data_IF_345652946695
#
_entry.id   IF_345652946695
#
_cell.length_a   1.000
_cell.length_b   1.000
_cell.length_c   1.000
_cell.angle_alpha   90.00
_cell.angle_beta   90.00
_cell.angle_gamma   90.00
#
_symmetry.space_group_name_H-M   'P 1'
#
loop_
_entity.id
_entity.type
_entity.pdbx_description
1 polymer ?
#
# COMPACT_ATOMS: atom_id res chain seq x y z
N UNK A 1 -38.81 -23.77 -43.43
CA UNK A 1 -37.58 -23.47 -43.98
C UNK A 1 -37.23 -21.91 -44.29
N UNK A 2 -36.54 -21.08 -43.46
CA UNK A 2 -35.69 -20.96 -42.67
C UNK A 2 -35.56 -19.83 -41.47
N UNK A 3 -34.69 -20.33 -40.18
CA UNK A 3 -34.64 -19.26 -39.14
C UNK A 3 -33.67 -18.32 -39.28
N UNK A 4 -33.77 -17.03 -39.15
CA UNK A 4 -32.12 -16.75 -38.90
C UNK A 4 -32.28 -15.92 -37.43
N UNK A 5 -31.80 -16.38 -36.90
CA UNK A 5 -31.01 -15.87 -35.30
C UNK A 5 -29.98 -15.05 -35.44
N UNK A 6 -29.94 -13.76 -35.86
CA UNK A 6 -28.79 -13.27 -35.15
C UNK A 6 -28.52 -12.49 -34.05
N UNK A 7 -27.42 -13.45 -33.12
CA UNK A 7 -26.99 -13.34 -32.11
C UNK A 7 -26.13 -12.39 -31.79
N UNK A 8 -26.69 -11.14 -30.70
CA UNK A 8 -25.58 -10.43 -30.76
C UNK A 8 -24.00 -10.56 -29.67
N UNK A 9 -23.30 -10.99 -30.53
CA UNK A 9 -21.78 -11.22 -29.53
C UNK A 9 -21.56 -9.89 -28.64
N UNK A 10 -21.96 -10.41 -27.53
CA UNK A 10 -21.60 -9.28 -26.52
C UNK A 10 -19.98 -9.53 -25.94
N UNK A 11 -19.24 -8.55 -26.52
CA UNK A 11 -17.94 -8.24 -26.42
C UNK A 11 -17.62 -7.93 -24.75
N UNK A 12 -16.97 -8.85 -24.69
CA UNK A 12 -16.57 -9.54 -23.11
C UNK A 12 -15.39 -8.05 -23.05
N UNK A 13 -15.60 -6.93 -22.70
CA UNK A 13 -14.19 -5.64 -22.37
C UNK A 13 -13.80 -6.63 -21.08
N UNK A 14 -12.18 -6.96 -21.78
CA UNK A 14 -11.86 -7.44 -20.54
C UNK A 14 -11.31 -6.49 -19.85
N UNK A 15 -11.99 -6.46 -18.56
CA UNK A 15 -10.92 -5.44 -17.54
C UNK A 15 -9.34 -5.99 -17.45
N UNK A 16 -8.64 -4.71 -17.87
CA UNK A 16 -7.24 -4.28 -18.03
C UNK A 16 -6.89 -4.07 -16.61
N UNK A 17 -6.37 -5.16 -15.76
CA UNK A 17 -6.00 -4.48 -14.63
C UNK A 17 -5.61 -2.96 -14.10
N UNK A 18 -6.26 -1.90 -13.66
CA UNK A 18 -5.65 -0.44 -13.42
C UNK A 18 -4.75 -0.65 -12.97
N UNK A 19 -4.05 0.23 -14.02
CA UNK A 19 -2.78 0.31 -13.88
C UNK A 19 -2.35 1.30 -12.75
N UNK A 20 -1.90 0.88 -11.53
CA UNK A 20 -1.17 1.49 -10.41
C UNK A 20 0.03 2.26 -10.84
N UNK A 21 -1.17 3.81 -11.09
CA UNK A 21 -0.95 5.34 -11.01
C UNK A 21 0.15 5.34 -9.69
N UNK A 22 1.01 5.04 -9.47
CA UNK A 22 1.99 5.81 -8.44
C UNK A 22 2.20 6.71 -8.56
N UNK A 23 1.99 7.68 -7.88
CA UNK A 23 1.85 9.32 -8.29
C UNK A 23 3.55 9.25 -8.56
N UNK A 24 4.40 9.95 -9.45
CA UNK A 24 5.98 9.64 -8.99
C UNK A 24 6.43 10.48 -7.67
N UNK A 25 5.96 11.20 -7.20
CA UNK A 25 6.52 11.74 -5.95
C UNK A 25 6.26 10.55 -5.17
N UNK A 26 5.48 9.57 -4.87
CA UNK A 26 5.42 8.61 -3.86
C UNK A 26 6.38 7.91 -3.65
N UNK A 27 6.70 7.26 -4.95
CA UNK A 27 8.29 6.07 -5.16
C UNK A 27 9.23 7.47 -4.74
N UNK A 28 9.62 8.27 -5.18
CA UNK A 28 10.97 9.71 -4.95
C UNK A 28 10.94 9.54 -3.66
N UNK A 29 9.61 9.69 -2.92
CA UNK A 29 9.58 10.30 -1.27
C UNK A 29 9.83 8.46 -0.56
N UNK A 30 9.88 7.55 -0.91
CA UNK A 30 10.04 6.33 -0.12
C UNK A 30 11.36 6.16 -0.87
N UNK A 31 11.84 6.17 -1.87
CA UNK A 31 13.10 6.32 -2.05
C UNK A 31 14.36 7.12 -1.10
N UNK A 32 13.65 8.55 -0.80
CA UNK A 32 15.01 9.03 0.05
C UNK A 32 14.59 8.87 1.17
N UNK A 33 13.64 7.90 1.47
CA UNK A 33 13.05 7.79 2.59
C UNK A 33 14.33 6.34 3.52
N UNK A 34 14.34 5.19 1.97
CA UNK A 34 15.26 4.09 2.38
C UNK A 34 17.04 4.39 2.40
N UNK A 35 17.17 5.73 1.59
CA UNK A 35 17.85 6.33 1.83
C UNK A 35 18.66 6.96 2.98
N UNK A 36 17.63 7.10 3.77
CA UNK A 36 17.64 7.92 4.82
C UNK A 36 17.82 10.01 4.63
N UNK A 37 17.44 10.16 3.71
CA UNK A 37 17.32 11.83 3.26
C UNK A 37 16.17 12.30 3.76
N UNK A 38 15.24 11.37 3.93
CA UNK A 38 13.58 11.83 4.61
C UNK A 38 13.68 11.09 5.82
N UNK A 39 13.10 11.37 6.68
CA UNK A 39 13.12 10.82 8.28
C UNK A 39 11.25 9.95 8.58
N UNK A 40 10.66 10.67 7.67
CA UNK A 40 9.13 9.76 7.89
C UNK A 40 8.12 10.23 6.22
N UNK A 41 7.33 9.30 5.64
CA UNK A 41 6.67 9.23 4.78
C UNK A 41 5.50 8.61 5.15
N UNK A 42 4.18 9.67 4.64
CA UNK A 42 2.87 9.34 5.51
C UNK A 42 2.13 8.71 3.88
N UNK A 43 1.14 7.24 3.99
CA UNK A 43 0.55 6.62 3.01
C UNK A 43 -0.39 6.27 2.76
N UNK A 44 -1.64 6.66 2.14
CA UNK A 44 -3.04 5.99 2.75
C UNK A 44 -2.64 4.66 1.82
N UNK A 45 -2.80 4.02 2.76
CA UNK A 45 -2.94 1.92 2.57
C UNK A 45 -4.57 2.34 2.00
N UNK A 46 -4.88 2.32 0.81
CA UNK A 46 -5.84 1.18 0.55
C UNK A 46 -6.70 -0.32 0.92
N UNK A 47 -5.68 -1.09 0.90
CA UNK A 47 -6.32 -2.40 1.83
C UNK A 47 -6.56 -2.16 3.13
N UNK A 48 -6.07 -1.62 3.79
CA UNK A 48 -6.56 -0.96 5.55
C UNK A 48 -7.69 0.28 5.04
N UNK A 49 -7.95 1.15 4.41
CA UNK A 49 -8.66 2.05 4.50
C UNK A 49 -8.60 3.27 5.25
N UNK A 50 -6.78 3.49 5.66
CA UNK A 50 -6.31 3.96 6.56
C UNK A 50 -5.16 5.00 5.90
N UNK A 51 -4.25 5.80 6.91
CA UNK A 51 -3.14 6.60 7.12
C UNK A 51 -2.35 5.05 7.32
N UNK A 52 -0.80 5.11 7.19
CA UNK A 52 0.21 4.84 7.65
C UNK A 52 1.43 5.36 7.55
N UNK A 53 2.28 5.28 8.73
CA UNK A 53 2.90 6.10 8.59
C UNK A 53 4.65 5.62 8.46
N UNK A 54 5.61 5.57 7.49
CA UNK A 54 6.87 4.85 6.95
C UNK A 54 7.85 5.80 7.97
N UNK A 55 8.63 5.47 8.75
CA UNK A 55 9.55 5.97 9.42
C UNK A 55 11.48 5.38 9.07
N UNK A 56 12.05 5.97 9.01
CA UNK A 56 13.80 5.65 9.22
C UNK A 56 14.22 5.69 10.67
N UNK A 57 14.30 4.63 11.13
CA UNK A 57 14.64 4.93 12.84
C UNK A 57 16.14 5.27 12.87
N UNK A 58 17.37 5.53 11.56
CA UNK A 58 18.58 5.95 12.06
C UNK A 58 18.53 7.13 11.67
N UNK A 59 16.97 8.51 11.39
CA UNK A 59 17.11 9.68 10.74
C UNK A 59 16.23 10.10 12.38
N UNK A 60 14.85 9.18 12.66
CA UNK A 60 13.95 9.79 13.63
C UNK A 60 13.31 8.30 14.09
N UNK A 61 13.30 8.76 15.46
CA UNK A 61 13.03 7.62 16.75
C UNK A 61 11.48 7.74 16.59
N UNK A 62 11.10 6.36 15.96
CA UNK A 62 10.00 6.18 16.24
C UNK A 62 8.64 6.14 17.14
N UNK A 63 9.33 5.91 18.60
CA UNK A 63 8.88 6.34 19.80
C UNK A 63 8.52 7.59 20.13
N UNK A 64 9.22 8.51 19.61
CA UNK A 64 8.92 10.02 19.79
C UNK A 64 7.90 10.50 18.92
N UNK A 65 7.13 9.65 17.74
CA UNK A 65 6.48 10.29 17.07
C UNK A 65 5.27 10.51 17.53
N UNK A 66 4.59 11.67 17.60
CA UNK A 66 2.81 12.35 17.82
C UNK A 66 2.39 12.15 16.71
N UNK A 67 2.12 10.73 16.06
CA UNK A 67 0.94 10.53 14.90
C UNK A 67 -0.14 9.50 15.26
N UNK A 68 -0.97 9.89 14.31
CA UNK A 68 -2.60 8.84 14.52
C UNK A 68 -2.44 8.11 13.71
N UNK A 69 -1.65 7.79 13.17
CA UNK A 69 -1.49 6.58 12.20
C UNK A 69 -0.44 5.43 12.78
N UNK A 70 -0.42 4.34 12.30
CA UNK A 70 -0.02 3.25 12.68
C UNK A 70 1.35 3.52 12.36
N UNK A 71 2.57 2.87 13.03
CA UNK A 71 3.94 3.40 12.40
C UNK A 71 4.39 2.17 12.03
N UNK A 72 5.15 2.21 11.04
CA UNK A 72 6.18 1.21 10.11
C UNK A 72 7.72 1.77 10.02
N UNK A 73 8.86 0.56 10.57
CA UNK A 73 9.99 1.37 10.14
C UNK A 73 10.36 0.86 8.89
N UNK A 74 11.86 1.64 8.27
CA UNK A 74 12.33 1.05 6.36
C UNK A 74 12.06 -0.08 6.63
N UNK A 75 12.72 -1.19 8.06
CA UNK A 75 12.44 -2.29 7.76
C UNK A 75 11.33 -3.26 7.45
N UNK A 76 10.40 -3.05 8.27
CA UNK A 76 8.83 -3.52 8.41
C UNK A 76 8.27 -3.09 6.78
N UNK A 77 8.64 -1.75 6.20
CA UNK A 77 8.28 -1.31 4.50
C UNK A 77 8.72 -2.67 3.87
N UNK A 78 10.23 -3.07 3.66
CA UNK A 78 10.38 -4.15 2.55
C UNK A 78 9.44 -5.34 2.99
N UNK A 79 9.60 -5.48 4.32
CA UNK A 79 8.52 -6.47 4.27
C UNK A 79 7.07 -6.59 3.77
N UNK A 80 6.55 -5.04 4.19
CA UNK A 80 4.95 -4.92 3.73
C UNK A 80 4.64 -4.98 2.54
N UNK A 81 6.02 -4.59 1.70
CA UNK A 81 5.67 -4.66 0.11
C UNK A 81 6.19 -6.44 -0.84
N UNK A 82 6.57 -7.61 0.49
CA UNK A 82 6.46 -8.62 -0.06
C UNK A 82 5.14 -9.10 0.49
N UNK A 83 4.18 -8.59 0.99
CA UNK A 83 3.17 -9.54 1.44
C UNK A 83 2.06 -9.11 0.16
N UNK A 84 1.00 -9.98 0.45
CA UNK A 84 -0.18 -9.96 -0.26
C UNK A 84 -1.04 -8.96 0.26
N UNK A 85 -2.35 -8.38 0.07
CA UNK A 85 -2.90 -7.60 0.50
C UNK A 85 -3.34 -8.26 1.72
N UNK A 86 -4.54 -9.81 2.08
CA UNK A 86 -4.61 -10.60 2.54
C UNK A 86 -3.48 -10.94 3.84
N UNK A 87 -2.17 -10.97 3.81
CA UNK A 87 -1.17 -11.18 4.67
C UNK A 87 -0.78 -9.27 5.48
N UNK A 88 -0.74 -8.52 4.93
CA UNK A 88 -0.69 -7.27 4.78
C UNK A 88 -1.91 -6.79 6.18
N UNK A 89 -2.70 -7.07 5.53
CA UNK A 89 -4.38 -6.50 6.74
C UNK A 89 -3.87 -7.99 8.13
N UNK A 90 -3.61 -9.02 8.19
CA UNK A 90 -3.56 -9.92 8.97
C UNK A 90 -1.92 -9.15 10.07
N UNK A 91 -0.91 -9.09 9.16
CA UNK A 91 0.03 -8.45 9.83
C UNK A 91 -0.20 -7.47 10.66
N UNK A 92 -1.06 -6.20 10.26
CA UNK A 92 -1.26 -5.00 10.54
C UNK A 92 -2.27 -4.86 11.60
N UNK A 93 -3.12 -5.94 11.85
CA UNK A 93 -4.17 -6.37 12.73
C UNK A 93 -3.11 -7.20 13.74
N UNK A 94 -2.18 -7.60 13.85
CA UNK A 94 -1.32 -7.93 15.03
C UNK A 94 -0.44 -6.81 15.29
N UNK A 95 -0.17 -6.38 14.76
CA UNK A 95 1.12 -4.78 14.67
C UNK A 95 0.07 -4.27 16.23
N UNK A 96 -1.12 -3.55 15.41
CA UNK A 96 -1.92 -2.79 16.46
C UNK A 96 -2.55 -3.22 17.47
N UNK A 97 -2.16 -4.32 17.82
CA UNK A 97 -3.24 -5.25 18.89
C UNK A 97 -2.00 -5.45 20.03
N UNK A 98 -0.51 -5.42 19.73
CA UNK A 98 0.43 -5.96 20.45
C UNK A 98 0.99 -4.15 21.45
N UNK A 99 0.16 -3.60 20.47
CA UNK A 99 0.48 -2.08 20.88
C UNK A 99 -0.53 -1.78 22.04
N UNK A 100 -1.84 -2.23 22.44
CA UNK A 100 -2.49 -1.94 22.99
C UNK A 100 -2.67 -2.78 24.80
#
# INVERSE_FOLDING_TARGET
MEANLVTRGKTRRRHAPAAIEVKGDLLLQLYELLQGERGMVRVYSRALQSDVCFVNPAVQDPETLEVDCPVYTTRELAFVLSLSEEEFRRFHYLKTRLIG
#
